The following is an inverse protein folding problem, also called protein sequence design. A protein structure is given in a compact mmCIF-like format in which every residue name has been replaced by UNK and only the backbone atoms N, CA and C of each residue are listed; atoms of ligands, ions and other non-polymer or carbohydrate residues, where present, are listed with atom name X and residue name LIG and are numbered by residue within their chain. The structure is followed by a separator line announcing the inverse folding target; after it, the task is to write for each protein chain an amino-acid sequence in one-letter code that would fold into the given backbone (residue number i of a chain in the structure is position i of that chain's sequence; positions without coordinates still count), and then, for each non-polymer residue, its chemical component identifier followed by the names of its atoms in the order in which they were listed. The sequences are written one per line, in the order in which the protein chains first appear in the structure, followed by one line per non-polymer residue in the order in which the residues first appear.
data_IF_455387075800
#
_entry.id   IF_455387075800
#
_cell.length_a   1.000
_cell.length_b   1.000
_cell.length_c   1.000
_cell.angle_alpha   90.00
_cell.angle_beta   90.00
_cell.angle_gamma   90.00
#
_symmetry.space_group_name_H-M   'P 1'
#
loop_
_entity.id
_entity.type
_entity.pdbx_description
1 polymer ?
#
# COMPACT_ATOMS: atom_id res chain seq x y z
N UNK A 1 10.95 8.07 21.67
CA UNK A 1 11.69 7.32 20.43
C UNK A 1 11.10 7.56 19.55
N UNK A 2 11.30 8.08 18.37
CA UNK A 2 10.20 7.65 17.43
C UNK A 2 10.49 6.32 16.51
N UNK A 3 9.61 5.62 16.49
CA UNK A 3 9.86 4.56 15.66
C UNK A 3 10.18 4.68 14.64
N UNK A 4 11.41 4.66 13.77
CA UNK A 4 11.96 4.61 12.56
C UNK A 4 11.52 3.54 12.03
N UNK A 5 9.91 2.82 11.45
CA UNK A 5 9.39 1.81 10.57
C UNK A 5 10.21 2.11 8.84
N UNK A 6 11.38 1.43 8.60
CA UNK A 6 12.31 1.22 7.74
C UNK A 6 11.93 0.55 6.43
N UNK A 7 10.97 0.64 5.97
CA UNK A 7 10.29 -0.25 4.78
C UNK A 7 10.84 -0.15 3.47
N UNK A 8 11.99 0.76 3.14
CA UNK A 8 12.77 0.91 2.15
C UNK A 8 13.37 -0.15 1.58
N UNK A 9 12.94 -0.35 0.11
CA UNK A 9 12.95 -1.90 -0.57
C UNK A 9 12.32 -2.92 0.19
N UNK A 10 11.29 -2.74 0.55
CA UNK A 10 10.75 -4.41 1.08
C UNK A 10 9.66 -4.27 0.36
N UNK A 11 9.55 -5.64 -0.06
CA UNK A 11 7.97 -5.74 -0.63
C UNK A 11 6.97 -6.04 0.19
N UNK A 12 5.51 -5.29 -0.12
CA UNK A 12 4.60 -5.27 1.09
C UNK A 12 3.14 -5.59 -0.03
N UNK A 13 1.78 -6.62 0.56
CA UNK A 13 1.12 -6.60 0.07
C UNK A 13 0.03 -6.57 0.57
N UNK A 14 -0.89 -5.24 0.33
CA UNK A 14 -1.84 -4.99 1.19
C UNK A 14 -3.13 -5.24 0.80
N UNK A 15 -3.99 -6.28 1.62
CA UNK A 15 -5.54 -6.68 1.17
C UNK A 15 -6.75 -5.71 1.39
N UNK A 16 -7.69 -5.92 0.36
CA UNK A 16 -8.41 -4.46 0.56
C UNK A 16 -8.28 -3.41 -0.19
N UNK A 17 -7.16 -3.14 -0.60
CA UNK A 17 -6.21 -2.12 -0.69
C UNK A 17 -6.44 -1.09 -1.59
N UNK A 18 -7.75 -1.61 -2.18
CA UNK A 18 -8.68 -0.50 -3.39
C UNK A 18 -9.12 0.53 -2.38
N UNK A 19 -9.74 0.87 -1.84
CA UNK A 19 -10.63 2.06 -1.00
C UNK A 19 -9.84 2.65 -0.01
N UNK A 20 -10.21 3.45 0.44
CA UNK A 20 -10.39 3.86 1.85
C UNK A 20 -9.38 3.81 2.64
N UNK A 21 -9.42 3.10 4.13
CA UNK A 21 -8.35 2.65 4.53
C UNK A 21 -7.13 2.01 3.98
N UNK A 22 -7.66 0.86 3.15
CA UNK A 22 -6.76 -0.26 2.78
C UNK A 22 -5.66 0.66 2.04
N UNK A 23 -6.10 1.15 1.13
CA UNK A 23 -5.35 2.78 0.08
C UNK A 23 -4.42 3.35 0.75
N UNK A 24 -4.84 4.63 2.08
CA UNK A 24 -4.40 4.91 2.82
C UNK A 24 -2.83 4.09 3.28
N UNK A 25 -3.20 2.91 4.12
CA UNK A 25 -2.08 1.93 4.72
C UNK A 25 -1.12 1.49 3.30
N UNK A 26 -2.07 1.01 2.01
CA UNK A 26 -0.47 1.07 1.01
C UNK A 26 0.08 2.28 0.71
N UNK A 27 -0.61 3.06 0.19
CA UNK A 27 0.45 5.20 0.43
C UNK A 27 1.51 5.00 1.25
N UNK A 28 0.82 4.65 2.91
CA UNK A 28 1.72 4.92 3.62
C UNK A 28 3.20 4.14 3.98
N UNK A 29 2.94 2.60 3.21
CA UNK A 29 4.49 1.67 3.37
C UNK A 29 4.93 2.26 1.57
N UNK A 30 4.18 3.07 1.12
CA UNK A 30 5.00 3.26 -0.73
C UNK A 30 6.18 4.88 0.14
N UNK A 31 5.01 5.73 0.67
CA UNK A 31 6.26 6.86 0.97
C UNK A 31 7.32 6.20 2.02
N UNK A 32 7.03 5.33 2.80
CA UNK A 32 8.15 4.22 3.23
C UNK A 32 9.29 4.00 2.93
N UNK A 33 9.45 4.02 0.82
CA UNK A 33 10.33 3.44 0.04
C UNK A 33 10.03 1.68 -0.02
N UNK A 34 9.01 1.36 0.17
CA UNK A 34 8.17 -0.04 0.21
C UNK A 34 7.96 -0.33 -1.50
N UNK A 35 8.20 -1.49 -2.31
CA UNK A 35 7.61 -1.42 -2.94
C UNK A 35 5.58 -2.39 -2.62
N UNK A 36 4.63 -1.89 -3.21
CA UNK A 36 3.70 -2.68 -2.79
C UNK A 36 2.77 -3.08 -3.64
N UNK A 37 2.51 -3.77 -3.63
CA UNK A 37 1.18 -4.64 -4.02
C UNK A 37 -0.06 -4.66 -3.43
N UNK A 38 -0.99 -3.92 -4.23
CA UNK A 38 -2.31 -4.16 -3.90
C UNK A 38 -3.15 -5.01 -4.36
N UNK A 39 -3.95 -5.75 -3.65
CA UNK A 39 -5.03 -6.58 -3.88
C UNK A 39 -6.48 -6.04 -3.26
N UNK A 40 -7.00 -6.70 -4.02
CA UNK A 40 -9.20 -6.20 -3.71
C UNK A 40 -9.65 -7.38 -4.25
N UNK A 41 -10.58 -7.35 -3.87
CA UNK A 41 -11.59 -8.53 -4.83
C UNK A 41 -12.06 -7.69 -5.94
N UNK A 42 -12.33 -6.47 -6.41
CA UNK A 42 -12.43 -6.02 -8.12
C UNK A 42 -11.30 -5.70 -8.18
N UNK A 43 -10.58 -5.99 -10.01
CA UNK A 43 -9.18 -6.00 -10.57
C UNK A 43 -9.59 -4.78 -10.51
N UNK A 44 -10.68 -4.14 -11.28
CA UNK A 44 -10.63 -2.65 -11.79
C UNK A 44 -10.59 -1.63 -10.52
N UNK A 45 -10.56 -2.10 -9.18
CA UNK A 45 -10.68 -1.06 -8.16
C UNK A 45 -9.22 -1.00 -8.38
N UNK A 46 -8.21 -2.33 -7.86
CA UNK A 46 -7.14 -1.93 -8.20
C UNK A 46 -6.45 -1.07 -9.36
N UNK A 47 -6.86 -1.26 -10.56
CA UNK A 47 -6.06 -0.57 -11.57
C UNK A 47 -7.03 0.76 -11.55
N UNK A 48 -7.46 1.21 -10.99
CA UNK A 48 -8.36 2.94 -10.67
C UNK A 48 -7.84 3.26 -9.19
N UNK A 49 -6.64 2.63 -8.75
CA UNK A 49 -6.23 2.91 -7.02
C UNK A 49 -4.93 4.69 -7.43
N UNK A 50 -4.83 5.57 -7.71
CA UNK A 50 -3.85 6.29 -7.70
C UNK A 50 -2.89 5.63 -7.58
N UNK A 51 -1.56 6.04 -8.88
CA UNK A 51 -0.21 5.61 -7.89
C UNK A 51 0.48 6.41 -7.63
#
# INVERSE_FOLDING_TARGET
MPVELGFEGRTVLVAGAATALGFAVAEAFGRAGARVALNDLSPERCEQAPG
#
